data_IF_064534057359
#
_entry.id   IF_064534057359
#
_cell.length_a   1.000
_cell.length_b   1.000
_cell.length_c   1.000
_cell.angle_alpha   90.00
_cell.angle_beta   90.00
_cell.angle_gamma   90.00
#
_symmetry.space_group_name_H-M   'P 1'
#
loop_
_entity.id
_entity.type
_entity.pdbx_description
1 polymer ?
#
# COMPACT_ATOMS: atom_id res chain seq x y z
N UNK A 1 -2.51 -11.70 11.97
CA UNK A 1 -1.04 -12.44 12.19
C UNK A 1 -0.39 -11.16 11.60
N UNK A 2 1.09 -11.06 12.41
CA UNK A 2 1.70 -9.57 12.78
C UNK A 2 2.90 -9.19 11.94
N UNK A 3 3.65 -8.48 11.31
CA UNK A 3 4.71 -8.70 10.32
C UNK A 3 5.28 -7.36 10.60
N UNK A 4 6.68 -7.21 10.58
CA UNK A 4 7.62 -6.26 10.17
C UNK A 4 8.26 -6.20 8.92
N UNK A 5 8.19 -4.91 8.23
CA UNK A 5 9.04 -5.52 6.65
C UNK A 5 9.97 -4.18 6.80
N UNK A 6 11.25 -4.56 6.09
CA UNK A 6 12.15 -3.53 6.19
C UNK A 6 11.66 -2.58 4.86
N UNK A 7 12.11 -1.52 4.60
CA UNK A 7 11.69 -0.39 3.53
C UNK A 7 13.20 -1.02 2.30
N UNK A 8 14.42 -0.99 3.01
CA UNK A 8 15.25 -1.14 2.11
C UNK A 8 15.62 -2.29 1.72
N UNK A 9 15.92 -3.59 2.58
CA UNK A 9 16.06 -4.68 2.11
C UNK A 9 14.90 -6.01 1.65
N UNK A 10 13.56 -5.07 2.11
CA UNK A 10 12.46 -6.50 1.95
C UNK A 10 12.37 -7.56 2.74
N UNK A 11 13.60 -7.30 4.35
CA UNK A 11 13.35 -8.57 4.94
C UNK A 11 12.01 -8.23 5.79
N UNK A 12 11.70 -9.48 6.51
CA UNK A 12 10.32 -9.61 7.10
C UNK A 12 10.88 -10.28 8.36
N UNK A 13 9.87 -9.78 8.96
CA UNK A 13 9.52 -10.55 10.79
C UNK A 13 8.11 -11.05 11.06
N UNK A 14 7.91 -11.62 11.15
CA UNK A 14 6.69 -12.20 12.11
C UNK A 14 6.88 -12.21 13.31
N UNK A 15 5.93 -10.99 14.20
CA UNK A 15 5.46 -10.78 15.53
C UNK A 15 4.86 -12.80 15.92
N UNK A 16 5.67 -12.17 17.26
CA UNK A 16 5.22 -13.64 18.37
C UNK A 16 4.31 -13.05 18.98
N UNK A 17 3.40 -13.97 19.43
CA UNK A 17 2.20 -13.53 20.86
C UNK A 17 2.94 -12.63 21.77
N UNK A 18 2.61 -11.74 22.46
CA UNK A 18 3.47 -10.96 23.30
C UNK A 18 4.00 -9.95 22.94
N UNK A 19 5.08 -10.03 21.65
CA UNK A 19 5.85 -9.04 20.63
C UNK A 19 5.37 -7.85 20.83
N UNK A 20 5.64 -6.87 20.85
CA UNK A 20 5.35 -5.49 20.83
C UNK A 20 6.36 -4.94 19.65
N UNK A 21 5.45 -4.02 18.56
CA UNK A 21 6.24 -3.41 17.78
C UNK A 21 7.52 -2.31 18.43
N UNK A 22 7.26 -2.18 19.19
CA UNK A 22 8.24 -1.50 20.43
C UNK A 22 9.09 -1.96 20.39
N UNK A 23 9.84 -3.46 20.21
CA UNK A 23 10.80 -4.14 20.82
C UNK A 23 11.67 -4.01 19.55
N UNK A 24 11.42 -3.66 18.00
CA UNK A 24 11.97 -3.60 17.21
C UNK A 24 12.71 -2.34 17.07
N UNK A 25 13.97 -1.88 16.68
CA UNK A 25 14.37 -0.55 16.60
C UNK A 25 14.16 -0.39 14.84
N UNK A 26 15.65 -1.05 14.46
CA UNK A 26 15.73 -1.35 12.98
C UNK A 26 15.80 -2.43 12.47
N UNK A 27 16.10 -2.30 10.94
CA UNK A 27 16.42 -3.94 10.14
C UNK A 27 17.82 -4.19 10.59
N UNK A 28 18.47 -5.22 10.76
CA UNK A 28 20.17 -5.27 10.76
C UNK A 28 20.85 -4.61 9.47
N UNK A 29 20.14 -4.34 8.27
CA UNK A 29 20.77 -3.16 6.81
C UNK A 29 20.50 -1.77 7.24
N UNK A 30 20.13 -1.62 8.40
CA UNK A 30 20.02 0.00 8.78
C UNK A 30 18.65 0.35 8.58
N UNK A 31 17.87 -0.08 7.79
CA UNK A 31 16.24 0.30 7.20
C UNK A 31 15.11 0.57 8.22
N UNK A 32 14.25 0.67 8.05
CA UNK A 32 13.24 0.87 8.86
C UNK A 32 12.12 -0.04 8.42
N UNK A 33 11.51 -0.10 9.63
CA UNK A 33 10.61 -1.10 9.58
C UNK A 33 8.77 -0.47 9.17
N UNK A 34 7.98 -1.76 8.81
CA UNK A 34 6.46 -0.78 8.29
C UNK A 34 5.77 -1.94 8.99
N UNK A 35 4.74 -1.69 9.59
CA UNK A 35 3.70 -2.82 10.58
C UNK A 35 2.75 -3.45 9.41
N UNK A 36 2.78 -4.58 9.26
CA UNK A 36 1.92 -4.97 8.61
C UNK A 36 0.77 -5.70 9.27
N UNK A 37 -1.02 -6.29 8.96
CA UNK A 37 -1.50 -6.66 9.90
C UNK A 37 -2.62 -7.41 9.34
N UNK A 38 -2.60 -8.40 9.43
CA UNK A 38 -3.54 -9.61 8.58
C UNK A 38 -4.49 -9.58 9.57
N UNK A 39 -5.99 -9.54 9.36
CA UNK A 39 -7.04 -9.78 10.02
C UNK A 39 -7.46 -11.16 10.27
N UNK A 40 -8.17 -11.64 10.82
CA UNK A 40 -8.35 -13.05 11.14
C UNK A 40 -9.21 -13.65 9.67
N UNK A 41 -9.88 -12.68 8.83
CA UNK A 41 -10.56 -12.89 7.72
C UNK A 41 -9.48 -13.18 6.67
N UNK A 42 -7.81 -12.68 6.44
CA UNK A 42 -6.75 -13.08 5.76
C UNK A 42 -6.55 -12.17 4.72
N UNK A 43 -7.25 -10.81 5.56
CA UNK A 43 -7.33 -9.46 5.18
C UNK A 43 -5.87 -9.06 5.19
N UNK A 44 -5.21 -8.52 4.27
CA UNK A 44 -4.43 -7.17 4.41
C UNK A 44 -5.13 -5.95 4.95
N UNK A 45 -4.92 -5.74 6.37
CA UNK A 45 -4.94 -3.96 6.30
C UNK A 45 -4.03 -3.18 6.03
N UNK A 46 -4.17 -1.95 5.66
CA UNK A 46 -3.17 -0.69 5.11
C UNK A 46 -2.23 -0.94 6.11
N UNK A 47 -0.87 -0.46 5.39
CA UNK A 47 1.12 -0.68 6.25
C UNK A 47 0.41 0.30 7.08
N UNK A 48 1.10 0.35 8.30
CA UNK A 48 1.37 1.72 9.01
C UNK A 48 2.73 1.83 9.15
N UNK A 49 3.05 3.09 9.50
CA UNK A 49 4.22 3.58 9.76
C UNK A 49 4.67 3.73 11.20
N UNK A 50 5.52 3.58 11.85
CA UNK A 50 5.92 3.57 13.50
C UNK A 50 6.30 5.75 13.55
N UNK A 51 6.01 6.13 13.73
CA UNK A 51 6.82 7.62 14.55
C UNK A 51 8.36 7.39 15.26
N UNK A 52 9.07 7.55 14.70
CA UNK A 52 10.40 7.86 15.35
C UNK A 52 10.72 8.65 16.62
N UNK A 53 9.77 9.57 16.93
CA UNK A 53 9.89 10.66 18.17
C UNK A 53 9.13 9.88 18.96
N UNK A 54 7.65 8.84 18.93
CA UNK A 54 6.39 8.97 19.76
C UNK A 54 6.08 7.26 19.90
N UNK A 55 6.57 6.44 18.79
CA UNK A 55 6.59 5.26 18.55
C UNK A 55 4.67 5.07 18.38
N UNK A 56 3.85 5.78 18.14
CA UNK A 56 2.57 5.94 17.79
C UNK A 56 2.61 5.64 16.32
N UNK A 57 1.39 4.45 16.25
CA UNK A 57 1.37 3.99 14.29
C UNK A 57 0.02 5.25 13.83
N UNK A 58 0.52 5.36 13.20
CA UNK A 58 0.01 5.90 11.78
C UNK A 58 -0.05 5.54 10.41
N UNK A 59 -0.81 5.59 9.62
CA UNK A 59 -1.22 5.17 7.88
C UNK A 59 -0.09 5.70 7.65
N UNK A 60 0.28 5.03 6.49
CA UNK A 60 1.70 4.67 5.64
C UNK A 60 1.55 6.00 5.09
N UNK A 61 0.86 6.81 4.50
CA UNK A 61 0.47 7.96 3.73
C UNK A 61 -0.14 9.18 4.19
N UNK A 62 0.15 8.86 5.60
CA UNK A 62 -0.08 10.69 6.61
C UNK A 62 1.28 11.00 6.68
N UNK A 63 1.48 12.29 6.60
CA UNK A 63 2.97 12.94 6.34
C UNK A 63 2.90 13.55 7.67
N UNK A 64 2.30 13.74 8.82
CA UNK A 64 2.44 14.34 10.05
C UNK A 64 2.29 13.31 10.87
N UNK A 65 2.60 12.73 12.38
CA UNK A 65 2.52 11.47 13.76
C UNK A 65 1.12 12.58 13.56
N UNK A 66 -0.01 11.60 14.21
CA UNK A 66 -1.07 12.10 14.68
C UNK A 66 -0.80 12.45 16.23
N UNK A 67 -0.03 11.47 16.87
CA UNK A 67 0.19 12.13 18.23
C UNK A 67 1.26 13.39 19.04
N UNK A 68 2.40 13.34 18.24
CA UNK A 68 3.45 14.27 18.40
C UNK A 68 3.79 15.47 17.70
N UNK A 69 3.16 14.80 15.86
CA UNK A 69 3.64 15.85 15.21
C UNK A 69 4.64 15.99 14.24
N UNK A 70 5.34 15.26 14.38
CA UNK A 70 6.85 15.44 13.31
C UNK A 70 6.22 14.58 12.79
N UNK A 71 7.07 15.10 11.04
CA UNK A 71 7.25 14.51 9.53
C UNK A 71 7.57 13.33 9.77
N UNK A 72 6.61 12.56 9.15
CA UNK A 72 6.96 11.02 8.76
C UNK A 72 7.61 11.05 7.24
N UNK A 73 7.93 10.03 6.80
CA UNK A 73 8.81 9.79 6.03
C UNK A 73 8.06 8.04 5.10
N UNK A 74 7.04 8.33 4.48
CA UNK A 74 6.61 6.78 3.32
C UNK A 74 7.65 6.58 2.89
N UNK A 75 7.50 5.14 2.87
CA UNK A 75 8.13 4.89 1.54
C UNK A 75 7.93 5.27 0.47
N UNK A 76 8.56 5.56 -0.77
CA UNK A 76 8.30 5.57 -2.13
C UNK A 76 7.56 5.13 -2.94
N UNK A 77 7.61 3.29 -2.61
CA UNK A 77 7.83 2.20 -3.50
C UNK A 77 6.21 1.74 -3.04
N UNK A 78 5.41 1.86 -1.53
CA UNK A 78 4.50 1.51 -1.43
C UNK A 78 3.38 2.28 -1.88
N UNK A 79 3.38 3.69 -2.43
CA UNK A 79 2.35 4.64 -2.94
C UNK A 79 2.50 4.38 -4.54
N UNK A 80 3.27 3.74 -4.92
CA UNK A 80 3.06 3.13 -7.02
C UNK A 80 2.10 2.31 -6.92
N UNK A 81 1.73 1.35 -5.79
CA UNK A 81 1.15 -0.08 -6.27
C UNK A 81 -0.20 0.15 -5.98
N UNK A 82 -0.83 1.01 -4.74
CA UNK A 82 -2.04 1.24 -4.68
C UNK A 82 -2.88 2.25 -5.63
N UNK A 83 -1.42 3.18 -5.93
CA UNK A 83 -2.28 4.03 -7.11
C UNK A 83 -2.61 3.53 -8.54
N UNK A 84 -1.87 2.39 -8.68
CA UNK A 84 -1.95 1.49 -10.23
C UNK A 84 -3.19 0.57 -10.13
N UNK A 85 -3.47 0.46 -8.52
CA UNK A 85 -4.99 -0.30 -8.72
C UNK A 85 -5.96 0.29 -9.43
N UNK A 86 -6.32 1.23 -9.12
CA UNK A 86 -7.56 2.08 -9.45
C UNK A 86 -7.40 3.36 -10.82
N UNK A 87 -6.41 2.63 -11.60
CA UNK A 87 -6.55 2.84 -13.14
C UNK A 87 -6.42 2.13 -13.93
N UNK A 88 -7.83 1.62 -14.01
CA UNK A 88 -8.36 0.96 -15.72
C UNK A 88 -9.08 2.08 -16.56
N UNK A 89 -8.35 2.42 -17.52
CA UNK A 89 -9.30 3.45 -18.58
C UNK A 89 -9.35 2.39 -19.19
N UNK A 90 -11.06 1.63 -19.18
CA UNK A 90 -11.46 0.70 -20.24
C UNK A 90 -11.21 1.61 -21.44
N UNK A 91 -10.31 1.54 -22.37
CA UNK A 91 -10.13 1.88 -24.11
C UNK A 91 -10.74 1.10 -25.12
N UNK A 92 -11.99 0.33 -24.50
CA UNK A 92 -12.78 -0.84 -25.86
C UNK A 92 -13.82 0.50 -25.83
N UNK A 93 -14.10 1.77 -25.90
CA UNK A 93 -15.32 2.18 -26.24
C UNK A 93 -15.57 2.97 -27.59
N UNK A 94 -14.34 3.01 -28.32
CA UNK A 94 -14.12 3.50 -30.14
C UNK A 94 -14.10 2.63 -30.49
N UNK A 95 -13.64 1.06 -30.44
CA UNK A 95 -14.32 -0.14 -31.40
C UNK A 95 -15.73 -0.82 -31.75
N UNK A 96 -16.74 -0.45 -30.50
CA UNK A 96 -17.98 -0.86 -30.73
C UNK A 96 -18.59 -0.03 -31.87
N UNK A 97 -18.47 1.31 -31.76
CA UNK A 97 -18.90 2.56 -32.60
C UNK A 97 -18.84 2.71 -34.23
N UNK A 98 -17.48 2.23 -34.68
CA UNK A 98 -16.97 1.69 -35.82
C UNK A 98 -17.42 0.43 -36.18
N UNK A 99 -17.83 -0.63 -35.75
CA UNK A 99 -18.68 -2.03 -35.96
C UNK A 99 -19.63 -1.71 -35.80
N UNK A 100 -20.34 -1.16 -35.47
CA UNK A 100 -21.90 -0.49 -35.30
C UNK A 100 -22.01 0.07 -36.35
N UNK A 101 -21.02 1.38 -36.61
CA UNK A 101 -21.28 2.20 -37.90
C UNK A 101 -21.30 1.08 -39.31
N UNK A 102 -20.36 0.43 -39.49
CA UNK A 102 -20.21 -0.37 -40.56
C UNK A 102 -21.47 -1.94 -40.55
N UNK A 103 -21.76 -2.26 -39.93
CA UNK A 103 -22.93 -2.85 -39.85
C UNK A 103 -24.76 -2.10 -40.33
N UNK A 104 -24.89 -1.40 -39.72
CA UNK A 104 -25.84 -0.09 -40.38
C UNK A 104 -25.68 0.51 -41.39
N UNK A 105 -24.63 0.98 -42.05
CA UNK A 105 -24.16 1.21 -43.56
C UNK A 105 -24.41 0.36 -44.51
N UNK A 106 -23.61 -1.29 -43.96
CA UNK A 106 -23.88 -2.48 -44.96
C UNK A 106 -25.34 -3.26 -44.76
N UNK A 107 -26.72 -2.81 -44.03
CA UNK A 107 -27.82 -2.88 -44.09
C UNK A 107 -28.80 -1.68 -45.30
N UNK A 108 -27.93 -0.84 -45.33
CA UNK A 108 -28.82 0.31 -46.31
C UNK A 108 -28.23 0.52 -47.84
N UNK A 109 -27.22 -0.74 -48.13
CA UNK A 109 -26.95 -0.63 -49.01
C UNK A 109 -27.32 -2.06 -49.88
#
# INVERSE_FOLDING_TARGET
MNYLICEDCGGYYHLQEGESIGDFESCECGGRFYFLEYGEDGQLQSPKIICESCRNLNEIYTPFCSACGQILRPSQEIITTEKNKTFKPRLYASLTFIAVSIMILGLFL
#
